data_IF_416612529477
#
_entry.id   IF_416612529477
#
_cell.length_a   1.000
_cell.length_b   1.000
_cell.length_c   1.000
_cell.angle_alpha   90.00
_cell.angle_beta   90.00
_cell.angle_gamma   90.00
#
_symmetry.space_group_name_H-M   'P 1'
#
loop_
_entity.id
_entity.type
_entity.pdbx_description
1 polymer ?
2 water ?
#
# COMPACT_ATOMS: atom_id res chain seq x y z
N UNK A 1 16.17 11.34 -15.45
CA UNK A 1 15.97 12.63 -14.73
C UNK A 1 15.87 12.40 -13.21
N UNK A 2 15.59 13.47 -12.47
CA UNK A 2 15.48 13.34 -11.03
C UNK A 2 14.25 14.07 -10.55
N UNK A 3 13.50 13.43 -9.66
CA UNK A 3 12.33 14.06 -9.12
C UNK A 3 12.85 15.06 -8.09
N UNK A 4 12.42 16.31 -8.21
CA UNK A 4 12.87 17.34 -7.28
C UNK A 4 12.18 17.17 -5.93
N UNK A 5 12.93 17.41 -4.87
CA UNK A 5 12.44 17.30 -3.50
C UNK A 5 11.03 17.81 -3.23
N UNK A 6 10.70 19.00 -3.73
CA UNK A 6 9.39 19.56 -3.46
C UNK A 6 8.34 18.66 -4.06
N UNK A 7 8.63 18.13 -5.23
CA UNK A 7 7.70 17.23 -5.88
C UNK A 7 7.58 15.92 -5.10
N UNK A 8 8.72 15.39 -4.66
CA UNK A 8 8.76 14.15 -3.89
C UNK A 8 7.97 14.34 -2.58
N UNK A 9 8.19 15.47 -1.91
CA UNK A 9 7.50 15.72 -0.65
C UNK A 9 5.98 15.81 -0.81
N UNK A 10 5.52 16.56 -1.80
CA UNK A 10 4.09 16.69 -1.98
C UNK A 10 3.44 15.34 -2.32
N UNK A 11 4.07 14.55 -3.17
CA UNK A 11 3.48 13.27 -3.53
C UNK A 11 3.57 12.24 -2.40
N UNK A 12 4.46 12.47 -1.45
CA UNK A 12 4.61 11.54 -0.33
C UNK A 12 3.82 12.02 0.90
N UNK A 13 3.19 13.18 0.77
CA UNK A 13 2.44 13.75 1.87
C UNK A 13 1.06 13.12 2.06
N UNK A 14 0.68 12.98 3.32
CA UNK A 14 -0.60 12.44 3.76
C UNK A 14 -1.76 12.62 2.78
N UNK A 15 -2.28 11.52 2.24
CA UNK A 15 -3.43 11.58 1.34
C UNK A 15 -4.08 10.20 1.21
N UNK A 16 -5.24 10.13 0.54
CA UNK A 16 -5.93 8.84 0.36
C UNK A 16 -5.13 8.04 -0.68
N UNK A 17 -4.82 6.78 -0.41
CA UNK A 17 -4.05 5.99 -1.37
C UNK A 17 -4.72 4.62 -1.55
N UNK A 18 -4.86 4.17 -2.80
CA UNK A 18 -5.47 2.85 -3.00
C UNK A 18 -4.53 1.86 -2.38
N UNK A 19 -5.06 1.08 -1.44
CA UNK A 19 -4.26 0.12 -0.66
C UNK A 19 -4.90 -1.27 -0.59
N UNK A 20 -4.09 -2.33 -0.68
CA UNK A 20 -4.61 -3.68 -0.59
C UNK A 20 -4.83 -3.95 0.88
N UNK A 21 -6.07 -4.26 1.25
CA UNK A 21 -6.41 -4.48 2.64
C UNK A 21 -6.93 -5.90 2.83
N UNK A 22 -6.32 -6.63 3.77
CA UNK A 22 -6.71 -8.01 4.07
C UNK A 22 -8.15 -8.11 4.60
N UNK A 23 -8.99 -8.91 3.94
CA UNK A 23 -10.39 -9.06 4.36
C UNK A 23 -10.58 -9.55 5.81
N UNK A 24 -9.89 -10.62 6.17
CA UNK A 24 -10.03 -11.16 7.52
C UNK A 24 -9.65 -10.10 8.57
N UNK A 25 -8.68 -9.26 8.25
CA UNK A 25 -8.27 -8.18 9.15
C UNK A 25 -9.43 -7.21 9.40
N UNK A 26 -10.27 -7.00 8.39
CA UNK A 26 -11.40 -6.08 8.52
C UNK A 26 -12.60 -6.78 9.18
N UNK A 27 -12.68 -8.10 9.02
CA UNK A 27 -13.77 -8.90 9.57
C UNK A 27 -13.19 -9.97 10.51
N UNK A 28 -12.53 -9.53 11.59
CA UNK A 28 -11.90 -10.40 12.59
C UNK A 28 -12.78 -11.48 13.24
N UNK A 29 -14.10 -11.33 13.22
CA UNK A 29 -14.96 -12.36 13.83
C UNK A 29 -15.26 -13.55 12.93
N UNK A 30 -14.91 -13.47 11.65
CA UNK A 30 -15.18 -14.57 10.73
C UNK A 30 -14.03 -15.56 10.71
N UNK A 31 -13.72 -16.11 11.88
CA UNK A 31 -12.62 -17.06 12.02
C UNK A 31 -12.69 -18.38 11.24
N UNK A 32 -13.86 -18.78 10.75
CA UNK A 32 -13.96 -20.05 10.00
C UNK A 32 -13.80 -19.89 8.49
N UNK A 33 -13.69 -18.64 8.03
CA UNK A 33 -13.59 -18.38 6.61
C UNK A 33 -12.26 -18.02 6.00
N UNK A 34 -12.14 -18.38 4.73
CA UNK A 34 -11.00 -18.00 3.92
C UNK A 34 -11.69 -17.14 2.83
N UNK A 35 -11.10 -15.99 2.49
CA UNK A 35 -11.71 -15.14 1.48
C UNK A 35 -10.90 -15.07 0.20
N UNK A 36 -11.61 -14.97 -0.92
CA UNK A 36 -10.97 -14.87 -2.20
C UNK A 36 -11.62 -13.72 -2.98
N UNK A 37 -10.84 -12.71 -3.37
CA UNK A 37 -9.39 -12.61 -3.12
C UNK A 37 -9.22 -12.38 -1.62
N UNK A 38 -8.02 -12.64 -1.09
CA UNK A 38 -7.77 -12.49 0.34
C UNK A 38 -7.66 -11.03 0.75
N UNK A 39 -7.30 -10.17 -0.20
CA UNK A 39 -7.21 -8.72 0.06
C UNK A 39 -7.87 -7.94 -1.08
N UNK A 40 -8.48 -6.79 -0.77
CA UNK A 40 -9.11 -5.96 -1.80
C UNK A 40 -8.52 -4.56 -1.81
N UNK A 41 -8.57 -3.87 -2.96
CA UNK A 41 -8.00 -2.51 -2.99
C UNK A 41 -9.00 -1.47 -2.45
N UNK A 42 -8.57 -0.72 -1.43
CA UNK A 42 -9.41 0.28 -0.78
C UNK A 42 -8.62 1.56 -0.55
N UNK A 43 -9.28 2.70 -0.73
CA UNK A 43 -8.61 3.98 -0.49
C UNK A 43 -8.40 4.13 1.02
N UNK A 44 -7.15 4.31 1.43
CA UNK A 44 -6.80 4.45 2.84
C UNK A 44 -5.73 5.52 3.00
N UNK A 45 -5.84 6.31 4.08
CA UNK A 45 -4.88 7.37 4.34
C UNK A 45 -3.48 6.83 4.58
N UNK A 46 -2.50 7.52 4.00
CA UNK A 46 -1.11 7.15 4.17
C UNK A 46 -0.27 8.35 3.77
N UNK A 47 0.97 8.42 4.24
CA UNK A 47 1.83 9.53 3.88
C UNK A 47 2.42 10.31 5.04
N UNK A 48 3.34 11.20 4.71
CA UNK A 48 4.02 12.02 5.71
C UNK A 48 3.22 13.18 6.33
N UNK A 49 3.74 13.72 7.42
CA UNK A 49 3.17 14.89 8.09
C UNK A 49 4.35 15.76 8.46
N UNK A 50 4.15 17.07 8.56
CA UNK A 50 5.27 17.96 8.88
C UNK A 50 6.07 17.67 10.14
N UNK A 51 5.42 17.50 11.29
CA UNK A 51 6.16 17.18 12.51
C UNK A 51 5.72 15.85 13.13
N UNK A 52 6.69 15.08 13.62
CA UNK A 52 6.45 13.77 14.23
C UNK A 52 5.33 13.72 15.26
N UNK A 53 4.83 14.87 15.66
CA UNK A 53 3.77 14.88 16.64
C UNK A 53 2.45 14.67 15.93
N UNK A 54 2.51 14.41 14.63
CA UNK A 54 1.31 14.22 13.83
C UNK A 54 1.26 12.90 13.07
N UNK A 55 0.04 12.42 12.83
CA UNK A 55 -0.16 11.20 12.07
C UNK A 55 -1.18 11.49 10.96
N UNK A 56 -1.18 10.66 9.91
CA UNK A 56 -2.11 10.84 8.79
C UNK A 56 -3.40 10.08 9.10
N UNK A 57 -4.52 10.79 9.20
CA UNK A 57 -5.79 10.14 9.52
C UNK A 57 -6.98 10.65 8.71
N UNK A 58 -8.00 9.79 8.54
CA UNK A 58 -9.20 10.12 7.78
C UNK A 58 -10.10 11.14 8.49
N UNK A 59 -10.67 12.07 7.73
CA UNK A 59 -11.57 13.09 8.26
C UNK A 59 -12.88 12.97 7.51
N UNK A 60 -12.92 12.00 6.60
CA UNK A 60 -14.13 11.71 5.83
C UNK A 60 -14.05 10.27 5.36
N UNK A 61 -15.15 9.54 5.48
CA UNK A 61 -15.14 8.15 5.04
C UNK A 61 -16.48 7.68 4.49
N UNK A 62 -16.45 6.54 3.81
CA UNK A 62 -17.65 5.99 3.21
C UNK A 62 -17.49 4.50 3.03
N UNK A 63 -18.56 3.83 2.64
CA UNK A 63 -18.48 2.39 2.46
C UNK A 63 -18.66 1.94 1.03
N UNK A 64 -18.04 0.80 0.72
CA UNK A 64 -18.13 0.21 -0.61
C UNK A 64 -18.53 -1.25 -0.42
N UNK A 65 -19.48 -1.74 -1.21
CA UNK A 65 -19.91 -3.12 -1.08
C UNK A 65 -19.35 -3.96 -2.20
N UNK A 66 -18.73 -5.10 -1.87
CA UNK A 66 -18.14 -5.95 -2.92
C UNK A 66 -18.57 -7.42 -2.83
N UNK A 67 -18.62 -8.13 -3.95
CA UNK A 67 -18.96 -9.55 -3.89
C UNK A 67 -17.64 -10.26 -3.59
N UNK A 68 -17.62 -11.04 -2.51
CA UNK A 68 -16.42 -11.75 -2.10
C UNK A 68 -16.70 -13.26 -2.08
N UNK A 69 -15.71 -14.05 -2.49
CA UNK A 69 -15.91 -15.47 -2.45
C UNK A 69 -15.53 -15.87 -1.01
N UNK A 70 -16.49 -16.49 -0.33
CA UNK A 70 -16.35 -16.89 1.07
C UNK A 70 -16.31 -18.40 1.14
N UNK A 71 -15.19 -18.92 1.63
CA UNK A 71 -14.99 -20.36 1.70
C UNK A 71 -14.80 -20.90 3.12
N UNK A 72 -15.71 -21.78 3.53
CA UNK A 72 -15.69 -22.44 4.83
C UNK A 72 -15.65 -23.95 4.55
N UNK A 73 -14.88 -24.72 5.32
CA UNK A 73 -14.84 -26.17 5.06
C UNK A 73 -16.23 -26.83 4.96
N UNK A 74 -16.44 -27.64 3.92
CA UNK A 74 -17.71 -28.35 3.71
C UNK A 74 -18.89 -27.50 3.21
N UNK A 75 -18.72 -26.19 3.15
CA UNK A 75 -19.79 -25.32 2.69
C UNK A 75 -19.58 -24.84 1.25
N UNK A 76 -18.68 -25.49 0.51
CA UNK A 76 -18.42 -25.07 -0.85
C UNK A 76 -18.12 -23.58 -0.90
N UNK A 77 -18.02 -23.02 -2.09
CA UNK A 77 -17.75 -21.60 -2.14
C UNK A 77 -19.02 -20.77 -2.30
N UNK A 78 -19.12 -19.68 -1.55
CA UNK A 78 -20.27 -18.81 -1.68
C UNK A 78 -19.75 -17.47 -2.11
N UNK A 79 -20.59 -16.73 -2.81
CA UNK A 79 -20.22 -15.39 -3.20
C UNK A 79 -21.18 -14.53 -2.39
N UNK A 80 -20.63 -13.66 -1.54
CA UNK A 80 -21.46 -12.81 -0.71
C UNK A 80 -21.00 -11.37 -0.65
N UNK A 81 -21.95 -10.48 -0.43
CA UNK A 81 -21.66 -9.07 -0.35
C UNK A 81 -21.04 -8.76 0.99
N UNK A 82 -19.94 -8.00 0.98
CA UNK A 82 -19.31 -7.59 2.21
C UNK A 82 -19.01 -6.10 2.02
N UNK A 83 -19.23 -5.34 3.09
CA UNK A 83 -19.04 -3.91 3.08
C UNK A 83 -17.65 -3.53 3.61
N UNK A 84 -16.98 -2.60 2.93
CA UNK A 84 -15.66 -2.19 3.36
C UNK A 84 -15.60 -0.69 3.51
N UNK A 85 -14.79 -0.26 4.46
CA UNK A 85 -14.64 1.16 4.75
C UNK A 85 -13.54 1.81 3.90
N UNK A 86 -13.84 2.97 3.35
CA UNK A 86 -12.86 3.72 2.60
C UNK A 86 -12.67 5.14 3.18
N UNK A 87 -11.47 5.68 2.99
CA UNK A 87 -11.09 7.01 3.46
C UNK A 87 -11.21 7.99 2.27
N UNK A 88 -12.08 8.98 2.38
CA UNK A 88 -12.27 9.95 1.29
C UNK A 88 -11.44 11.22 1.46
N UNK A 89 -11.08 11.53 2.70
CA UNK A 89 -10.30 12.72 3.00
C UNK A 89 -9.34 12.40 4.15
N UNK A 90 -8.12 12.95 4.07
CA UNK A 90 -7.08 12.72 5.09
C UNK A 90 -6.38 14.02 5.48
N UNK A 91 -6.00 14.12 6.74
CA UNK A 91 -5.33 15.31 7.23
C UNK A 91 -4.40 14.87 8.33
N UNK A 92 -3.35 15.65 8.57
CA UNK A 92 -2.39 15.34 9.62
C UNK A 92 -2.91 15.79 10.99
N UNK A 93 -2.93 14.87 11.95
CA UNK A 93 -3.44 15.17 13.29
C UNK A 93 -2.48 14.75 14.38
N UNK A 94 -2.52 15.44 15.54
CA UNK A 94 -1.66 15.16 16.70
C UNK A 94 -1.90 13.75 17.26
N UNK A 95 -0.83 12.98 17.41
CA UNK A 95 -0.95 11.63 17.94
C UNK A 95 -1.55 11.66 19.34
N UNK A 96 -2.80 11.22 19.45
CA UNK A 96 -3.46 11.20 20.75
C UNK A 96 -2.92 10.00 21.54
N UNK B 1 -23.48 0.99 -5.89
CA UNK B 1 -24.07 -0.36 -6.12
C UNK B 1 -23.24 -1.42 -5.38
N UNK B 2 -22.95 -2.52 -6.06
CA UNK B 2 -22.15 -3.60 -5.53
C UNK B 2 -21.16 -3.94 -6.62
N UNK B 3 -19.88 -4.04 -6.27
CA UNK B 3 -18.88 -4.41 -7.27
C UNK B 3 -19.00 -5.90 -7.48
N UNK B 4 -19.15 -6.31 -8.73
CA UNK B 4 -19.32 -7.72 -9.02
C UNK B 4 -18.01 -8.51 -8.85
N UNK B 5 -18.14 -9.77 -8.45
CA UNK B 5 -16.98 -10.61 -8.17
C UNK B 5 -15.85 -10.62 -9.19
N UNK B 6 -16.21 -10.79 -10.46
CA UNK B 6 -15.22 -10.82 -11.52
C UNK B 6 -14.35 -9.54 -11.51
N UNK B 7 -14.97 -8.39 -11.29
CA UNK B 7 -14.24 -7.12 -11.24
C UNK B 7 -13.43 -7.04 -9.95
N UNK B 8 -14.05 -7.45 -8.85
CA UNK B 8 -13.33 -7.45 -7.57
C UNK B 8 -12.02 -8.25 -7.74
N UNK B 9 -12.13 -9.49 -8.21
CA UNK B 9 -10.95 -10.34 -8.35
C UNK B 9 -9.93 -9.71 -9.30
N UNK B 10 -10.40 -9.21 -10.45
CA UNK B 10 -9.51 -8.59 -11.43
C UNK B 10 -8.74 -7.40 -10.84
N UNK B 11 -9.41 -6.53 -10.09
CA UNK B 11 -8.73 -5.38 -9.51
C UNK B 11 -7.81 -5.81 -8.36
N UNK B 12 -8.08 -6.97 -7.77
CA UNK B 12 -7.27 -7.47 -6.66
C UNK B 12 -6.13 -8.38 -7.10
N UNK B 13 -6.10 -8.72 -8.38
CA UNK B 13 -5.10 -9.64 -8.91
C UNK B 13 -3.70 -9.04 -9.10
N UNK B 14 -2.69 -9.82 -8.71
CA UNK B 14 -1.27 -9.45 -8.81
C UNK B 14 -1.04 -8.41 -9.90
N UNK B 15 -0.47 -7.27 -9.54
CA UNK B 15 -0.14 -6.25 -10.53
C UNK B 15 0.67 -5.17 -9.81
N UNK B 16 1.31 -4.28 -10.57
CA UNK B 16 2.11 -3.22 -9.95
C UNK B 16 1.22 -2.22 -9.21
N UNK B 17 1.47 -2.00 -7.93
CA UNK B 17 0.65 -1.05 -7.17
C UNK B 17 1.45 0.10 -6.54
N UNK B 18 1.03 1.34 -6.77
CA UNK B 18 1.73 2.47 -6.17
C UNK B 18 1.71 2.23 -4.67
N UNK B 19 2.89 2.06 -4.09
CA UNK B 19 3.00 1.76 -2.67
C UNK B 19 3.94 2.69 -1.91
N UNK B 20 3.52 3.15 -0.72
CA UNK B 20 4.40 3.99 0.10
C UNK B 20 5.50 3.11 0.68
N UNK B 21 6.75 3.36 0.31
CA UNK B 21 7.83 2.52 0.80
C UNK B 21 8.78 3.25 1.73
N UNK B 22 9.00 2.64 2.90
CA UNK B 22 9.86 3.21 3.92
C UNK B 22 11.32 3.26 3.49
N UNK B 23 11.87 4.47 3.37
CA UNK B 23 13.25 4.60 2.91
C UNK B 23 14.25 3.80 3.72
N UNK B 24 14.17 3.90 5.04
CA UNK B 24 15.11 3.16 5.86
C UNK B 24 15.04 1.66 5.54
N UNK B 25 13.87 1.22 5.08
CA UNK B 25 13.67 -0.18 4.75
C UNK B 25 14.47 -0.58 3.51
N UNK B 26 14.54 0.34 2.55
CA UNK B 26 15.27 0.13 1.30
C UNK B 26 16.77 0.37 1.50
N UNK B 27 17.11 1.05 2.59
CA UNK B 27 18.51 1.32 2.87
C UNK B 27 18.75 1.15 4.37
N UNK B 28 18.56 -0.08 4.89
CA UNK B 28 18.76 -0.35 6.31
C UNK B 28 20.18 -0.09 6.82
N UNK B 29 21.11 0.16 5.90
CA UNK B 29 22.48 0.43 6.33
C UNK B 29 22.69 1.92 6.61
N UNK B 30 21.65 2.72 6.38
CA UNK B 30 21.70 4.17 6.61
C UNK B 30 21.15 4.51 8.00
N UNK B 31 21.81 3.96 9.01
CA UNK B 31 21.48 4.10 10.43
C UNK B 31 21.39 5.54 10.94
N UNK B 32 22.48 6.25 10.74
CA UNK B 32 22.64 7.62 11.20
C UNK B 32 21.64 8.62 10.63
N UNK B 33 20.97 8.28 9.54
CA UNK B 33 20.05 9.22 8.93
C UNK B 33 18.56 9.10 9.19
N UNK B 34 17.92 10.25 9.22
CA UNK B 34 16.48 10.35 9.33
C UNK B 34 16.16 10.94 7.96
N UNK B 35 15.29 10.27 7.21
CA UNK B 35 14.93 10.73 5.87
C UNK B 35 13.63 11.49 5.84
N UNK B 36 13.55 12.50 4.99
CA UNK B 36 12.33 13.26 4.86
C UNK B 36 12.01 13.55 3.39
N UNK B 37 10.84 13.10 2.92
CA UNK B 37 9.83 12.32 3.67
C UNK B 37 10.40 10.94 4.04
N UNK B 38 9.89 10.31 5.09
CA UNK B 38 10.42 9.02 5.52
C UNK B 38 10.04 7.86 4.60
N UNK B 39 9.02 8.07 3.77
CA UNK B 39 8.61 7.02 2.84
C UNK B 39 8.20 7.65 1.51
N UNK B 40 8.46 6.98 0.39
CA UNK B 40 8.05 7.54 -0.90
C UNK B 40 7.17 6.58 -1.69
N UNK B 41 6.37 7.11 -2.64
CA UNK B 41 5.51 6.20 -3.41
C UNK B 41 6.27 5.51 -4.55
N UNK B 42 6.22 4.18 -4.56
CA UNK B 42 6.93 3.40 -5.58
C UNK B 42 6.02 2.31 -6.14
N UNK B 43 6.21 1.96 -7.40
CA UNK B 43 5.37 0.91 -7.98
C UNK B 43 5.93 -0.42 -7.50
N UNK B 44 5.11 -1.19 -6.79
CA UNK B 44 5.51 -2.50 -6.24
C UNK B 44 4.44 -3.57 -6.45
N UNK B 45 4.88 -4.76 -6.85
CA UNK B 45 3.99 -5.88 -7.09
C UNK B 45 3.17 -6.22 -5.87
N UNK B 46 1.86 -6.41 -6.05
CA UNK B 46 1.01 -6.77 -4.92
C UNK B 46 -0.28 -7.39 -5.43
N UNK B 47 -0.92 -8.25 -4.64
CA UNK B 47 -2.18 -8.81 -5.08
C UNK B 47 -2.29 -10.32 -5.05
N UNK B 48 -3.48 -10.82 -5.36
CA UNK B 48 -3.73 -12.26 -5.34
C UNK B 48 -3.26 -13.05 -6.55
N UNK B 49 -3.10 -14.35 -6.32
CA UNK B 49 -2.74 -15.34 -7.33
C UNK B 49 -3.84 -16.42 -7.24
N UNK B 50 -4.04 -17.17 -8.31
CA UNK B 50 -5.09 -18.18 -8.30
C UNK B 50 -4.97 -19.29 -7.26
N UNK B 51 -3.78 -19.84 -7.08
CA UNK B 51 -3.64 -20.87 -6.07
C UNK B 51 -2.53 -20.45 -5.11
N UNK B 52 -2.50 -21.05 -3.92
CA UNK B 52 -1.53 -20.68 -2.90
C UNK B 52 -0.10 -21.15 -3.09
N UNK B 53 0.17 -21.85 -4.18
CA UNK B 53 1.52 -22.29 -4.44
C UNK B 53 2.21 -21.21 -5.25
N UNK B 54 1.54 -20.06 -5.36
CA UNK B 54 2.09 -18.95 -6.12
C UNK B 54 2.19 -17.67 -5.32
N UNK B 55 3.09 -16.80 -5.76
CA UNK B 55 3.28 -15.51 -5.15
C UNK B 55 3.51 -14.50 -6.28
N UNK B 56 3.07 -13.28 -6.01
CA UNK B 56 3.15 -12.16 -6.94
C UNK B 56 4.54 -11.55 -6.90
N UNK B 57 5.25 -11.63 -8.02
CA UNK B 57 6.60 -11.11 -8.07
C UNK B 57 6.88 -10.27 -9.30
N UNK B 58 7.93 -9.45 -9.24
CA UNK B 58 8.27 -8.60 -10.39
C UNK B 58 8.93 -9.38 -11.54
N UNK B 59 8.60 -9.06 -12.79
CA UNK B 59 9.26 -9.71 -13.91
C UNK B 59 9.89 -8.66 -14.81
N UNK B 60 9.78 -7.40 -14.42
CA UNK B 60 10.40 -6.30 -15.15
C UNK B 60 10.51 -5.16 -14.15
N UNK B 61 11.67 -4.52 -14.09
CA UNK B 61 11.84 -3.44 -13.12
C UNK B 61 12.65 -2.29 -13.68
N UNK B 62 12.74 -1.22 -12.90
CA UNK B 62 13.50 -0.05 -13.33
C UNK B 62 13.82 0.81 -12.13
N UNK B 63 14.56 1.88 -12.37
CA UNK B 63 14.96 2.76 -11.29
C UNK B 63 14.44 4.16 -11.43
N UNK B 64 14.24 4.80 -10.29
CA UNK B 64 13.78 6.17 -10.27
C UNK B 64 14.64 6.88 -9.23
N UNK B 65 15.12 8.07 -9.57
CA UNK B 65 15.96 8.83 -8.66
C UNK B 65 15.19 10.01 -8.11
N UNK B 66 15.24 10.17 -6.79
CA UNK B 66 14.53 11.28 -6.16
C UNK B 66 15.43 12.06 -5.20
N UNK B 67 15.15 13.36 -5.05
CA UNK B 67 15.90 14.21 -4.12
C UNK B 67 15.24 13.98 -2.76
N UNK B 68 16.01 13.46 -1.81
CA UNK B 68 15.51 13.19 -0.47
C UNK B 68 16.25 14.07 0.55
N UNK B 69 15.55 14.55 1.57
CA UNK B 69 16.21 15.35 2.59
C UNK B 69 16.75 14.38 3.62
N UNK B 70 18.06 14.48 3.86
CA UNK B 70 18.80 13.63 4.80
C UNK B 70 19.11 14.44 6.04
N UNK B 71 18.64 13.98 7.18
CA UNK B 71 18.86 14.70 8.42
C UNK B 71 19.67 13.95 9.46
N UNK B 72 20.68 14.63 9.97
CA UNK B 72 21.56 14.11 11.01
C UNK B 72 21.34 15.05 12.20
N UNK B 73 20.52 14.62 13.18
CA UNK B 73 20.21 15.42 14.37
C UNK B 73 21.39 16.29 14.80
N UNK B 74 21.09 17.56 15.07
CA UNK B 74 22.10 18.53 15.49
C UNK B 74 23.34 18.43 14.63
N UNK B 75 23.14 18.41 13.32
CA UNK B 75 24.23 18.34 12.36
C UNK B 75 23.81 18.91 11.02
N UNK B 76 22.57 19.37 10.94
CA UNK B 76 22.09 19.95 9.70
C UNK B 76 21.40 18.97 8.76
N UNK B 77 21.05 19.45 7.58
CA UNK B 77 20.36 18.64 6.59
C UNK B 77 20.90 18.90 5.20
N UNK B 78 20.83 17.88 4.36
CA UNK B 78 21.30 17.94 2.99
C UNK B 78 20.23 17.37 2.10
N UNK B 79 20.10 17.89 0.89
CA UNK B 79 19.14 17.32 -0.05
C UNK B 79 20.03 16.45 -0.95
N UNK B 80 19.68 15.19 -1.09
CA UNK B 80 20.50 14.32 -1.92
C UNK B 80 19.71 13.36 -2.79
N UNK B 81 20.31 12.94 -3.90
CA UNK B 81 19.65 12.01 -4.81
C UNK B 81 19.69 10.58 -4.28
N UNK B 82 18.55 9.90 -4.34
CA UNK B 82 18.50 8.51 -3.90
C UNK B 82 17.75 7.70 -4.94
N UNK B 83 18.29 6.52 -5.23
CA UNK B 83 17.72 5.65 -6.24
C UNK B 83 16.81 4.60 -5.63
N UNK B 84 15.69 4.34 -6.30
CA UNK B 84 14.75 3.36 -5.80
C UNK B 84 14.31 2.43 -6.91
N UNK B 85 14.15 1.17 -6.57
CA UNK B 85 13.69 0.20 -7.57
C UNK B 85 12.17 0.33 -7.76
N UNK B 86 11.72 0.14 -9.00
CA UNK B 86 10.31 0.18 -9.36
C UNK B 86 9.98 -1.16 -10.06
N UNK B 87 8.76 -1.66 -9.86
CA UNK B 87 8.28 -2.89 -10.48
C UNK B 87 7.36 -2.48 -11.64
N UNK B 88 7.72 -2.85 -12.86
CA UNK B 88 6.94 -2.50 -14.03
C UNK B 88 6.00 -3.60 -14.50
N UNK B 89 6.29 -4.84 -14.12
CA UNK B 89 5.46 -5.98 -14.52
C UNK B 89 5.53 -7.03 -13.43
N UNK B 90 4.37 -7.60 -13.10
CA UNK B 90 4.27 -8.62 -12.07
C UNK B 90 3.60 -9.91 -12.58
N UNK B 91 3.99 -11.04 -12.01
CA UNK B 91 3.43 -12.33 -12.39
C UNK B 91 3.38 -13.23 -11.18
N UNK B 92 2.41 -14.14 -11.20
CA UNK B 92 2.24 -15.12 -10.14
C UNK B 92 3.17 -16.29 -10.49
N UNK B 93 4.10 -16.59 -9.59
CA UNK B 93 5.07 -17.68 -9.80
C UNK B 93 5.15 -18.54 -8.54
N UNK B 94 5.70 -19.76 -8.66
CA UNK B 94 5.83 -20.66 -7.52
C UNK B 94 6.68 -20.06 -6.41
N UNK B 95 6.30 -20.34 -5.17
CA UNK B 95 7.03 -19.84 -4.02
C UNK B 95 8.25 -20.71 -3.79
N UNK B 96 9.15 -20.73 -4.77
CA UNK B 96 10.37 -21.54 -4.68
C UNK B 96 10.96 -21.55 -3.26
#
# INVERSE_FOLDING_TARGET
MVVKFMDVYQRSYCHPIETLVDIFQEYPDEIEYIFKPSAVPLMRCGGACNDEGLECVPTEESNITMQIMRIKPHQGQHIGEMSFLQHNKCECRPKK
MVVKFMDVYQRSYCHPIETLVDIFQEYPDEIEYIFKPSAVPLMRCGGACNDEGLECVPTEESNITMQIMRIKPHQGQHIGEMSFLQHNKCECRPKK
#
